data_IF_793673400010
#
_entry.id   IF_793673400010
#
_cell.length_a   1.000
_cell.length_b   1.000
_cell.length_c   1.000
_cell.angle_alpha   90.00
_cell.angle_beta   90.00
_cell.angle_gamma   90.00
#
_symmetry.space_group_name_H-M   'P 1'
#
loop_
_entity.id
_entity.type
_entity.pdbx_description
1 polymer ?
#
# COMPACT_ATOMS: atom_id res chain seq x y z
N UNK A 1 -3.02 4.61 -3.04
CA UNK A 1 -4.43 3.44 -2.05
C UNK A 1 -3.76 2.61 -1.25
N UNK A 2 -4.02 2.67 -0.61
CA UNK A 2 -3.82 0.90 0.62
C UNK A 2 -5.10 1.11 1.19
N UNK A 3 -5.24 -0.76 0.98
CA UNK A 3 -6.38 -1.83 1.65
C UNK A 3 -5.29 -1.69 3.41
N UNK A 4 -6.49 -2.14 3.83
CA UNK A 4 -6.23 -2.74 4.88
C UNK A 4 -6.29 -3.88 5.60
N UNK A 5 -6.64 -5.13 4.58
CA UNK A 5 -6.83 -6.09 4.20
C UNK A 5 -5.36 -7.13 3.43
N UNK A 6 -4.68 -7.99 4.23
CA UNK A 6 -3.36 -8.22 3.20
C UNK A 6 -3.97 -8.90 2.06
N UNK A 7 -4.70 -9.95 2.29
CA UNK A 7 -5.38 -10.71 1.13
C UNK A 7 -6.87 -10.60 0.77
N UNK A 8 -7.61 -10.52 0.19
CA UNK A 8 -9.15 -10.89 0.18
C UNK A 8 -9.86 -9.62 -1.07
N UNK A 9 -11.27 -10.32 -1.61
CA UNK A 9 -11.63 -9.09 -2.82
C UNK A 9 -12.05 -7.92 -1.67
N UNK A 10 -12.52 -6.51 -2.38
CA UNK A 10 -12.90 -5.39 -1.69
C UNK A 10 -13.22 -5.05 -2.77
N UNK A 11 -14.93 -4.12 -2.94
CA UNK A 11 -15.60 -3.26 -3.52
C UNK A 11 -15.07 -2.17 -4.16
N UNK A 12 -15.07 -1.86 -5.54
CA UNK A 12 -14.70 -0.24 -6.57
C UNK A 12 -15.03 -0.39 -6.91
N UNK A 13 -15.98 1.36 -6.98
CA UNK A 13 -16.78 1.81 -8.00
C UNK A 13 -15.70 2.81 -8.28
N UNK A 14 -16.14 3.10 -9.96
CA UNK A 14 -15.04 3.99 -10.70
C UNK A 14 -15.93 5.22 -10.98
N UNK A 15 -15.94 6.31 -11.08
CA UNK A 15 -16.58 7.53 -12.11
C UNK A 15 -15.55 8.13 -12.46
N UNK A 16 -16.34 8.64 -13.58
CA UNK A 16 -15.42 9.39 -14.25
C UNK A 16 -16.70 10.67 -14.51
N UNK A 17 -16.06 12.03 -13.97
CA UNK A 17 -16.46 12.96 -14.44
C UNK A 17 -15.82 13.94 -15.32
N UNK A 18 -16.78 14.81 -15.49
CA UNK A 18 -16.63 16.17 -16.29
C UNK A 18 -15.55 17.36 -15.95
N UNK A 19 -16.15 17.53 -14.38
CA UNK A 19 -15.52 18.99 -13.88
C UNK A 19 -15.28 18.24 -12.11
N UNK A 20 -14.83 18.95 -11.66
CA UNK A 20 -14.56 18.75 -10.01
C UNK A 20 -15.82 18.18 -9.21
N UNK A 21 -15.78 17.34 -8.56
CA UNK A 21 -16.85 17.42 -7.73
C UNK A 21 -17.40 18.35 -6.50
N UNK A 22 -18.53 18.53 -6.22
CA UNK A 22 -18.77 19.32 -5.39
C UNK A 22 -18.40 18.69 -4.10
N UNK A 23 -18.02 20.24 -2.98
CA UNK A 23 -17.25 20.28 -1.86
C UNK A 23 -18.62 19.54 -0.95
N UNK A 24 -19.53 18.81 -0.91
CA UNK A 24 -20.25 17.73 -0.17
C UNK A 24 -19.41 17.24 0.55
N UNK A 25 -20.00 17.30 1.73
CA UNK A 25 -19.28 16.20 3.30
C UNK A 25 -19.64 14.54 2.93
N UNK A 26 -19.20 13.76 2.75
CA UNK A 26 -19.14 12.01 2.72
C UNK A 26 -19.35 11.64 3.90
N UNK A 27 -19.71 11.87 4.19
CA UNK A 27 -19.81 11.15 6.08
C UNK A 27 -19.44 9.68 6.69
N UNK A 28 -20.09 8.80 5.17
CA UNK A 28 -20.14 7.46 5.32
C UNK A 28 -18.76 6.97 5.07
N UNK A 29 -17.77 7.71 3.87
CA UNK A 29 -16.82 7.49 4.08
C UNK A 29 -15.39 8.15 5.56
N UNK A 30 -14.26 7.25 5.06
CA UNK A 30 -13.73 7.26 6.51
C UNK A 30 -12.21 7.83 6.23
N UNK A 31 -11.89 8.19 4.49
CA UNK A 31 -10.86 8.40 4.39
C UNK A 31 -11.15 9.29 3.12
N UNK A 32 -10.98 10.32 2.76
CA UNK A 32 -10.94 10.94 1.25
C UNK A 32 -9.44 11.73 1.13
N UNK A 33 -8.98 11.24 -0.50
CA UNK A 33 -7.71 11.68 -0.48
C UNK A 33 -7.50 12.07 -1.78
N UNK A 34 -6.95 13.36 -2.21
CA UNK A 34 -6.56 13.81 -3.70
C UNK A 34 -5.44 13.92 -3.91
N UNK A 35 -4.98 13.18 -5.66
CA UNK A 35 -3.97 12.91 -6.14
C UNK A 35 -3.94 13.36 -7.58
N UNK A 36 -3.45 14.35 -8.30
CA UNK A 36 -2.82 14.75 -9.38
C UNK A 36 -2.32 13.18 -10.09
N UNK A 37 -3.06 12.96 -11.27
CA UNK A 37 -2.87 12.01 -12.63
C UNK A 37 -2.40 12.44 -13.84
N UNK A 38 -1.13 12.05 -14.30
CA UNK A 38 -0.73 12.09 -15.68
C UNK A 38 -1.22 10.90 -16.14
N UNK A 39 -2.25 10.92 -17.15
CA UNK A 39 -2.60 9.77 -18.04
C UNK A 39 -2.01 10.06 -19.49
N UNK A 40 -0.91 9.04 -19.80
CA UNK A 40 -0.29 9.26 -21.04
C UNK A 40 -0.83 7.83 -21.91
N UNK A 41 -1.23 6.79 -21.81
CA UNK A 41 -2.14 5.75 -22.33
C UNK A 41 -2.99 5.23 -22.06
N UNK A 42 -2.70 4.25 -20.83
CA UNK A 42 -4.25 4.11 -20.40
C UNK A 42 -3.86 3.87 -18.53
N UNK A 43 -5.17 4.05 -18.26
CA UNK A 43 -5.94 4.34 -16.43
C UNK A 43 -6.46 3.12 -16.63
N UNK A 44 -6.04 2.19 -15.43
CA UNK A 44 -6.55 0.81 -15.21
C UNK A 44 -6.47 0.14 -13.52
N UNK A 45 -7.21 0.05 -13.23
CA UNK A 45 -7.61 -1.07 -11.82
C UNK A 45 -6.51 -2.17 -11.83
N UNK A 46 -5.73 -2.57 -11.44
CA UNK A 46 -5.53 -3.74 -10.69
C UNK A 46 -5.20 -4.47 -9.50
N UNK A 47 -5.38 -5.69 -9.84
CA UNK A 47 -5.05 -6.13 -8.01
C UNK A 47 -3.40 -6.25 -7.47
N UNK A 48 -3.45 -6.76 -6.19
CA UNK A 48 -1.83 -6.81 -6.04
C UNK A 48 -0.89 -7.00 -6.59
N UNK A 49 -1.50 -8.30 -7.52
CA UNK A 49 -0.81 -9.49 -8.05
C UNK A 49 -0.66 -9.16 -10.05
N UNK A 50 -0.92 -7.82 -9.93
CA UNK A 50 -0.93 -7.66 -11.34
C UNK A 50 -2.10 -7.56 -12.49
N UNK A 51 -2.62 -8.57 -11.52
CA UNK A 51 -4.11 -8.62 -12.64
C UNK A 51 -5.10 -7.32 -13.01
N UNK A 52 -5.18 -7.40 -14.37
CA UNK A 52 -7.06 -6.57 -14.53
C UNK A 52 -7.78 -6.45 -13.70
N UNK A 53 -8.39 -6.16 -12.94
CA UNK A 53 -9.78 -5.73 -12.70
C UNK A 53 -10.97 -5.66 -13.89
N UNK A 54 -11.26 -6.91 -14.64
CA UNK A 54 -12.04 -6.78 -15.51
C UNK A 54 -13.31 -6.14 -15.21
N UNK A 55 -14.01 -5.16 -16.30
CA UNK A 55 -15.44 -4.22 -15.93
C UNK A 55 -14.58 -2.83 -15.24
N UNK A 56 -13.59 -2.77 -14.82
CA UNK A 56 -13.35 -1.12 -14.15
C UNK A 56 -12.05 -0.66 -14.57
N UNK A 57 -12.37 -0.72 -16.18
CA UNK A 57 -11.93 -0.21 -17.52
C UNK A 57 -11.80 1.53 -17.37
N UNK A 58 -11.00 2.74 -17.13
CA UNK A 58 -11.62 3.57 -17.31
C UNK A 58 -11.43 4.25 -18.54
N UNK A 59 -10.50 3.44 -19.16
CA UNK A 59 -9.68 4.00 -20.26
C UNK A 59 -10.35 4.32 -21.59
N UNK A 60 -11.62 3.69 -21.74
CA UNK A 60 -12.05 3.81 -23.34
C UNK A 60 -12.85 5.41 -22.97
N UNK A 61 -12.88 6.15 -21.88
CA UNK A 61 -13.51 7.37 -21.31
C UNK A 61 -12.24 8.45 -21.09
N UNK A 62 -10.94 8.10 -21.33
CA UNK A 62 -9.92 8.86 -21.01
C UNK A 62 -9.37 9.66 -22.09
N UNK A 63 -8.87 9.97 -22.13
CA UNK A 63 -8.28 10.73 -23.31
C UNK A 63 -6.55 11.23 -22.77
N UNK A 64 -5.70 10.94 -23.18
CA UNK A 64 -4.15 11.42 -22.13
C UNK A 64 -4.15 13.18 -22.27
N UNK A 65 -3.96 13.14 -20.95
CA UNK A 65 -4.02 14.19 -20.31
C UNK A 65 -3.98 14.17 -18.67
N UNK A 66 -4.18 15.44 -18.02
CA UNK A 66 -3.82 15.48 -16.50
C UNK A 66 -5.11 15.27 -16.15
N UNK A 67 -5.30 14.54 -14.94
CA UNK A 67 -6.28 14.43 -14.02
C UNK A 67 -5.98 14.68 -12.72
N UNK A 68 -7.44 14.88 -12.21
CA UNK A 68 -7.28 14.86 -10.55
C UNK A 68 -8.17 13.16 -10.09
N UNK A 69 -7.51 12.50 -9.31
CA UNK A 69 -8.39 11.72 -8.58
C UNK A 69 -9.02 11.73 -7.03
N UNK A 70 -9.93 11.86 -7.07
CA UNK A 70 -10.73 11.61 -5.68
C UNK A 70 -10.93 10.02 -4.93
N UNK A 71 -10.13 9.54 -4.13
CA UNK A 71 -10.20 8.31 -3.32
C UNK A 71 -10.80 8.18 -2.19
N UNK A 72 -11.91 7.54 -2.33
CA UNK A 72 -12.45 7.50 -0.73
C UNK A 72 -12.41 5.58 -0.69
N UNK A 73 -12.15 5.46 0.76
CA UNK A 73 -12.50 4.32 1.44
C UNK A 73 -12.99 3.99 2.21
N UNK A 74 -13.61 3.18 3.22
CA UNK A 74 -14.34 2.85 4.23
C UNK A 74 -14.19 1.23 4.21
N UNK A 75 -13.94 0.58 6.21
CA UNK A 75 -13.96 -0.37 6.20
C UNK A 75 -12.68 -0.92 6.32
N UNK A 76 -11.20 -0.08 6.42
CA UNK A 76 -10.08 -0.63 6.24
C UNK A 76 -10.00 -1.20 7.50
N UNK A 77 -10.09 -0.36 8.69
CA UNK A 77 -10.11 -0.94 10.57
C UNK A 77 -10.77 -2.55 10.40
N UNK A 78 -11.41 -2.35 9.60
CA UNK A 78 -12.63 -3.88 10.27
C UNK A 78 -11.63 -5.39 10.38
N UNK A 79 -10.96 -5.21 9.05
CA UNK A 79 -10.10 -6.70 9.25
C UNK A 79 -8.69 -6.12 8.75
N UNK A 80 -7.71 -5.35 9.67
CA UNK A 80 -7.12 -4.93 9.32
C UNK A 80 -5.81 -5.94 9.49
N UNK A 81 -4.87 -6.34 8.24
CA UNK A 81 -3.97 -7.19 8.16
C UNK A 81 -4.16 -8.42 8.44
N UNK A 82 -5.95 -8.72 7.75
CA UNK A 82 -5.97 -9.92 8.10
C UNK A 82 -6.41 -10.33 6.84
N UNK A 83 -6.28 -11.95 6.00
CA UNK A 83 -7.01 -12.32 5.06
C UNK A 83 -8.53 -12.14 4.92
N UNK A 84 -9.53 -12.49 3.97
CA UNK A 84 -10.92 -12.19 4.04
C UNK A 84 -11.31 -12.72 2.43
N UNK A 85 -12.15 -13.78 2.67
CA UNK A 85 -13.00 -14.43 2.03
C UNK A 85 -14.30 -13.47 1.21
N UNK A 86 -14.73 -12.57 1.66
CA UNK A 86 -15.87 -11.42 1.59
C UNK A 86 -15.33 -10.47 1.87
N UNK A 87 -15.70 -9.43 0.99
CA UNK A 87 -15.12 -8.09 0.33
C UNK A 87 -15.87 -7.55 1.45
N UNK A 88 -15.34 -6.92 2.78
CA UNK A 88 -15.03 -6.23 3.83
C UNK A 88 -14.62 -4.54 3.87
N UNK A 89 -13.80 -3.92 2.64
CA UNK A 89 -13.87 -2.89 2.18
C UNK A 89 -14.46 -2.54 1.26
N UNK A 90 -14.69 -0.97 1.10
CA UNK A 90 -15.61 -0.67 -0.12
C UNK A 90 -14.77 1.10 -0.93
N UNK A 91 -14.83 0.76 -1.72
CA UNK A 91 -13.26 2.25 -2.38
C UNK A 91 -14.36 2.58 -3.38
N UNK A 92 -14.25 3.85 -3.43
CA UNK A 92 -14.88 5.07 -4.75
C UNK A 92 -14.28 5.83 -5.13
N UNK A 93 -13.56 5.75 -6.63
CA UNK A 93 -12.38 6.38 -7.44
C UNK A 93 -13.24 7.82 -8.19
N UNK A 94 -12.99 8.79 -7.82
CA UNK A 94 -13.64 10.26 -8.92
C UNK A 94 -12.86 10.69 -9.78
N UNK A 95 -12.57 10.54 -11.09
CA UNK A 95 -11.71 11.15 -11.82
C UNK A 95 -12.85 12.31 -12.44
N UNK A 96 -11.11 13.41 -12.54
CA UNK A 96 -12.12 14.54 -13.30
C UNK A 96 -10.61 15.16 -14.37
N UNK A 97 -10.86 15.93 -15.19
CA UNK A 97 -9.87 17.03 -15.76
C UNK A 97 -9.05 17.42 -14.80
N UNK A 98 -8.06 18.01 -15.18
CA UNK A 98 -7.05 18.63 -14.02
C UNK A 98 -6.03 19.25 -14.70
N UNK A 99 -5.57 20.53 -13.82
CA UNK A 99 -4.52 21.57 -14.56
C UNK A 99 -3.54 21.44 -13.72
N UNK A 100 -3.17 20.86 -12.86
CA UNK A 100 -2.78 20.72 -11.16
C UNK A 100 -1.22 20.41 -11.56
N UNK A 101 -0.67 21.11 -10.91
CA UNK A 101 0.76 20.68 -10.67
C UNK A 101 0.57 19.28 -9.26
N UNK A 102 1.72 18.23 -9.71
CA UNK A 102 1.77 16.67 -9.01
C UNK A 102 1.53 17.62 -7.61
N UNK A 103 0.60 17.02 -6.95
CA UNK A 103 0.10 17.43 -5.86
C UNK A 103 -0.42 16.81 -5.04
N UNK A 104 -0.40 15.95 -3.42
CA UNK A 104 -1.25 15.48 -2.83
C UNK A 104 -2.13 16.59 -1.82
N UNK A 105 -3.42 15.46 -1.15
CA UNK A 105 -3.99 16.06 -0.22
C UNK A 105 -4.89 14.72 0.21
N UNK A 106 -4.58 15.04 1.47
CA UNK A 106 -5.21 13.94 2.41
C UNK A 106 -6.68 15.10 2.90
N UNK A 107 -7.65 14.96 2.47
CA UNK A 107 -9.29 15.56 3.00
C UNK A 107 -9.81 15.28 4.36
N UNK A 108 -9.59 14.05 4.33
CA UNK A 108 -10.20 13.24 5.85
C UNK A 108 -9.53 11.80 5.47
N UNK A 109 -9.53 11.56 7.06
CA UNK A 109 -8.81 10.76 7.60
C UNK A 109 -9.90 9.94 9.06
N UNK A 110 -10.22 9.03 9.11
CA UNK A 110 -11.06 8.88 10.54
C UNK A 110 -10.77 7.45 10.95
N UNK A 111 -10.30 6.24 9.63
CA UNK A 111 -9.58 5.25 10.49
C UNK A 111 -8.55 5.74 10.86
N UNK A 112 -7.92 4.58 11.81
CA UNK A 112 -6.41 4.08 12.47
C UNK A 112 -5.47 3.95 11.48
N UNK A 113 -6.08 2.72 10.34
CA UNK A 113 -5.02 1.96 9.85
C UNK A 113 -3.83 2.95 8.82
N UNK A 114 -2.49 2.47 8.90
CA UNK A 114 -1.70 3.72 7.91
C UNK A 114 -1.27 5.14 8.46
N UNK A 115 -2.04 5.32 9.62
CA UNK A 115 -1.28 6.66 10.67
C UNK A 115 -0.57 6.71 10.65
N UNK A 116 0.35 8.08 10.78
CA UNK A 116 1.43 8.11 11.26
C UNK A 116 1.65 7.91 12.44
N UNK A 117 2.35 6.41 12.91
CA UNK A 117 2.28 6.10 14.33
C UNK A 117 2.14 4.64 14.41
N UNK A 118 1.84 3.79 12.80
CA UNK A 118 2.45 2.56 12.42
C UNK A 118 3.60 2.20 12.40
N UNK A 119 4.68 2.64 13.17
CA UNK A 119 6.36 2.11 12.57
C UNK A 119 6.36 0.59 13.59
N UNK A 120 5.81 -0.62 12.85
CA UNK A 120 6.61 -1.51 12.79
C UNK A 120 6.60 -1.85 14.37
N UNK A 121 6.14 -2.42 15.29
CA UNK A 121 5.95 -3.56 16.14
C UNK A 121 6.34 -5.21 15.74
N UNK A 122 6.56 -4.78 14.36
CA UNK A 122 6.99 -5.97 14.11
C UNK A 122 8.61 -6.56 14.02
N UNK A 123 9.44 -5.36 14.12
CA UNK A 123 10.72 -5.14 14.10
C UNK A 123 11.51 -5.95 15.65
N UNK A 124 10.53 -6.01 16.63
CA UNK A 124 11.26 -6.63 18.10
C UNK A 124 10.58 -7.74 18.29
N UNK A 125 10.17 -8.81 17.16
CA UNK A 125 9.65 -10.17 17.79
C UNK A 125 10.11 -11.02 17.02
N UNK A 126 11.08 -10.73 16.30
CA UNK A 126 12.08 -11.92 15.48
C UNK A 126 13.16 -12.41 16.73
N UNK A 127 13.67 -12.93 17.23
CA UNK A 127 14.42 -13.21 18.58
C UNK A 127 15.42 -13.70 17.35
N UNK A 128 16.88 -13.31 17.87
CA UNK A 128 17.96 -13.45 16.74
C UNK A 128 18.15 -14.65 16.98
N UNK A 129 18.48 -15.58 16.14
CA UNK A 129 18.71 -17.10 16.02
C UNK A 129 20.14 -17.15 16.42
N UNK A 130 21.23 -15.62 16.45
CA UNK A 130 22.24 -15.95 16.74
C UNK A 130 23.01 -15.90 18.19
N UNK A 131 21.33 -15.37 19.17
CA UNK A 131 21.78 -15.03 20.62
C UNK A 131 21.83 -16.79 21.47
N UNK A 132 21.44 -17.66 20.81
CA UNK A 132 21.46 -18.72 21.76
C UNK A 132 22.95 -19.50 21.31
N UNK A 133 23.75 -18.89 20.63
CA UNK A 133 25.21 -19.55 20.39
C UNK A 133 25.79 -18.96 21.67
N UNK A 134 25.87 -19.29 22.97
CA UNK A 134 26.99 -19.19 23.59
C UNK A 134 28.10 -20.13 23.29
N UNK A 135 29.33 -19.30 23.01
CA UNK A 135 30.31 -20.55 22.35
C UNK A 135 30.83 -21.07 23.83
N UNK A 136 31.46 -22.05 23.99
CA UNK A 136 32.00 -22.98 24.69
C UNK A 136 33.24 -21.82 25.07
N UNK A 137 33.90 -21.72 26.27
CA UNK A 137 35.23 -21.05 26.63
C UNK A 137 36.13 -21.79 25.88
N UNK A 138 36.95 -20.46 25.40
CA UNK A 138 38.07 -21.27 24.56
C UNK A 138 39.54 -21.64 25.97
N UNK A 139 39.73 -22.46 25.69
CA UNK A 139 40.80 -22.98 26.13
C UNK A 139 42.33 -22.71 25.65
N UNK A 140 43.10 -22.08 26.10
CA UNK A 140 44.18 -21.71 25.40
C UNK A 140 45.19 -22.82 25.18
N UNK A 141 45.74 -23.08 23.79
CA UNK A 141 46.68 -24.64 23.73
C UNK A 141 47.38 -24.16 22.51
N UNK A 142 48.24 -23.03 23.17
CA UNK A 142 49.77 -23.00 22.71
C UNK A 142 50.24 -24.16 21.63
N UNK A 143 50.09 -23.66 20.39
CA UNK A 143 50.44 -24.81 18.76
C UNK A 143 51.84 -23.89 18.90
N UNK A 144 52.63 -24.59 18.40
CA UNK A 144 54.39 -24.54 17.57
C UNK A 144 54.10 -25.49 16.39
N UNK A 145 54.68 -24.75 15.16
CA UNK A 145 54.33 -25.11 13.91
C UNK A 145 56.02 -26.23 13.75
N UNK A 146 55.50 -27.50 12.80
CA UNK A 146 56.58 -27.90 12.70
C UNK A 146 57.19 -27.66 11.00
N UNK A 147 58.82 -27.57 10.99
CA UNK A 147 59.32 -27.15 9.99
C UNK A 147 59.28 -27.66 8.07
N UNK A 148 59.44 -26.94 7.54
CA UNK A 148 58.95 -27.29 5.72
C UNK A 148 60.47 -28.59 5.43
N UNK A 149 60.61 -29.60 5.46
CA UNK A 149 61.71 -29.93 4.18
C UNK A 149 61.24 -29.89 2.77
N UNK A 150 62.06 -28.92 2.35
CA UNK A 150 62.01 -28.81 0.62
C UNK A 150 62.50 -30.41 0.38
N UNK A 151 62.51 -31.16 -0.86
CA UNK A 151 62.86 -31.39 -2.19
C UNK A 151 61.62 -31.60 -3.14
#
# INVERSE_FOLDING_TARGET
MHTGIVYGPVRVGVEVLESAPHAEAFPEWEVIEEADLEVTTELVVMTLTGELAEGLRVTPQLLPARYRLRAHARGRDANWDMDVSEPSEDYWLQVWPGTGKSSFAQLEKKDLVWSDGDESTAKDSMPDPAADATPPPLRSTSWKPPIRSAI
#
